data_IF_133989959330
#
_entry.id   IF_133989959330
#
_cell.length_a   1.000
_cell.length_b   1.000
_cell.length_c   1.000
_cell.angle_alpha   90.00
_cell.angle_beta   90.00
_cell.angle_gamma   90.00
#
_symmetry.space_group_name_H-M   'P 1'
#
loop_
_entity.id
_entity.type
_entity.pdbx_description
1 polymer ?
#
# COMPACT_ATOMS: atom_id res chain seq x y z
N UNK A 1 -7.16 -11.34 18.42
CA UNK A 1 -6.49 -11.41 17.30
C UNK A 1 -6.97 -9.91 16.14
N UNK A 2 -6.22 -9.23 16.28
CA UNK A 2 -6.58 -8.16 15.36
C UNK A 2 -5.97 -8.52 13.79
N UNK A 3 -7.37 -9.02 13.05
CA UNK A 3 -6.28 -9.27 12.22
C UNK A 3 -6.97 -7.66 11.16
N UNK A 4 -6.63 -7.31 10.39
CA UNK A 4 -7.18 -6.51 9.43
C UNK A 4 -6.21 -4.72 9.81
N UNK A 5 -5.36 -5.18 10.94
CA UNK A 5 -4.61 -3.71 11.36
C UNK A 5 -3.88 -3.23 10.27
N UNK A 6 -4.64 -1.81 9.95
CA UNK A 6 -3.65 -0.82 8.77
C UNK A 6 -2.05 -1.28 9.11
N UNK A 7 -1.44 -1.04 10.22
CA UNK A 7 -0.30 -1.12 10.56
C UNK A 7 0.29 -2.23 10.46
N UNK A 8 -0.08 -3.55 10.33
CA UNK A 8 0.35 -4.73 9.93
C UNK A 8 0.45 -4.80 8.50
N UNK A 9 -0.87 -4.05 7.74
CA UNK A 9 -0.71 -4.70 6.63
C UNK A 9 0.43 -3.70 5.97
N UNK A 10 0.70 -2.29 6.35
CA UNK A 10 1.17 -1.58 5.67
C UNK A 10 3.08 -1.99 6.18
N UNK A 11 2.93 -2.64 6.74
CA UNK A 11 4.50 -3.27 7.12
C UNK A 11 4.79 -4.66 6.32
N UNK A 12 3.97 -5.43 6.06
CA UNK A 12 4.25 -6.21 5.19
C UNK A 12 4.44 -5.84 3.81
N UNK A 13 3.72 -4.66 3.60
CA UNK A 13 4.02 -3.96 2.19
C UNK A 13 5.07 -3.47 1.83
N UNK A 14 6.12 -2.65 3.32
CA UNK A 14 7.07 -2.33 3.03
C UNK A 14 8.36 -3.46 2.62
N UNK A 15 7.77 -4.33 3.68
CA UNK A 15 9.09 -5.63 3.61
C UNK A 15 9.06 -6.15 1.89
N UNK A 16 7.77 -6.28 1.43
CA UNK A 16 7.76 -6.93 0.38
C UNK A 16 8.43 -5.73 -0.51
N UNK A 17 8.35 -4.25 -0.54
CA UNK A 17 8.83 -3.32 -1.01
C UNK A 17 10.30 -3.20 -1.16
N UNK A 18 10.73 -3.00 -0.21
CA UNK A 18 11.96 -3.19 0.52
C UNK A 18 13.25 -4.49 0.74
N UNK A 19 12.62 -5.39 1.16
CA UNK A 19 13.48 -6.51 1.57
C UNK A 19 13.39 -7.69 0.51
N UNK A 20 12.10 -8.43 -0.13
CA UNK A 20 11.67 -9.15 -1.11
C UNK A 20 11.86 -8.64 -1.95
N UNK A 21 11.87 -7.44 -2.30
CA UNK A 21 11.71 -6.49 -3.57
C UNK A 21 10.42 -6.92 -5.12
N UNK A 22 9.56 -7.87 -4.45
CA UNK A 22 8.14 -8.56 -5.04
C UNK A 22 7.35 -7.01 -4.81
N UNK A 23 7.63 -6.19 -5.90
CA UNK A 23 6.77 -4.91 -6.32
C UNK A 23 5.24 -5.12 -6.32
N UNK A 24 4.59 -6.40 -7.29
CA UNK A 24 3.66 -6.54 -7.27
C UNK A 24 2.56 -7.10 -6.10
N UNK A 25 3.54 -7.41 -5.19
CA UNK A 25 2.89 -8.15 -3.88
C UNK A 25 3.01 -6.74 -3.11
N UNK A 26 3.67 -5.87 -3.05
CA UNK A 26 3.83 -4.29 -2.37
C UNK A 26 2.40 -3.49 -2.89
N UNK A 27 2.29 -3.89 -4.39
CA UNK A 27 1.46 -3.05 -5.12
C UNK A 27 0.14 -3.71 -4.24
N UNK A 28 -0.27 -5.23 -4.78
CA UNK A 28 -1.74 -5.29 -4.31
C UNK A 28 -1.75 -5.28 -2.81
N UNK A 29 -1.11 -5.20 -1.63
CA UNK A 29 -1.47 -5.24 -0.19
C UNK A 29 -1.75 -3.05 -0.68
N UNK A 30 -1.01 -2.43 -1.02
CA UNK A 30 -1.22 -0.91 -0.91
C UNK A 30 -2.96 -0.98 -2.07
N UNK A 31 -2.66 -1.48 -2.88
CA UNK A 31 -4.48 -1.32 -3.31
C UNK A 31 -5.91 -1.49 -2.50
N UNK A 32 -5.39 -3.08 -1.74
CA UNK A 32 -6.18 -3.51 -0.41
C UNK A 32 -6.60 -2.67 0.41
N UNK A 33 -5.41 -1.70 0.69
CA UNK A 33 -5.48 -1.12 1.77
C UNK A 33 -6.34 0.33 1.79
N UNK A 34 -5.75 0.87 0.46
CA UNK A 34 -6.49 2.01 -0.08
C UNK A 34 -8.37 1.44 -0.45
N UNK A 35 -8.58 0.34 -0.65
CA UNK A 35 -9.90 0.10 -0.81
C UNK A 35 -10.54 0.25 0.74
N UNK A 36 -10.06 -0.33 1.33
CA UNK A 36 -10.21 -0.69 3.15
C UNK A 36 -10.31 0.76 3.34
N UNK A 37 -9.41 1.65 3.23
CA UNK A 37 -9.38 3.13 4.11
C UNK A 37 -10.85 3.55 3.28
N UNK A 38 -10.55 3.64 1.71
CA UNK A 38 -11.84 4.31 1.27
C UNK A 38 -13.44 3.71 1.59
N UNK A 39 -13.17 2.71 1.90
CA UNK A 39 -14.60 2.34 2.63
C UNK A 39 -15.15 2.83 3.60
N UNK A 40 -13.96 3.02 4.88
CA UNK A 40 -14.31 3.81 5.97
C UNK A 40 -15.12 5.45 5.96
N UNK A 41 -15.59 5.06 7.23
CA UNK A 41 -16.16 6.75 6.92
C UNK A 41 -15.08 7.72 7.53
N UNK A 42 -15.31 8.91 6.71
CA UNK A 42 -14.30 9.88 6.42
C UNK A 42 -13.59 10.34 7.50
N UNK A 43 -12.30 11.21 7.54
CA UNK A 43 -11.78 11.62 8.94
C UNK A 43 -10.55 12.32 8.28
N UNK A 44 -9.60 12.63 9.27
CA UNK A 44 -8.29 14.00 8.89
C UNK A 44 -7.34 12.39 8.41
N UNK A 45 -7.35 11.74 9.18
CA UNK A 45 -5.90 10.72 9.28
C UNK A 45 -6.75 9.56 7.74
N UNK A 46 -7.50 9.65 7.35
CA UNK A 46 -8.09 8.77 6.80
C UNK A 46 -7.53 8.82 5.27
N UNK A 47 -7.91 10.85 4.90
CA UNK A 47 -7.59 11.61 3.93
C UNK A 47 -5.78 11.40 3.91
N UNK A 48 -4.65 11.61 4.71
CA UNK A 48 -3.48 11.68 4.83
C UNK A 48 -2.99 10.41 4.56
N UNK A 49 -4.00 8.77 5.10
CA UNK A 49 -3.07 7.93 4.59
C UNK A 49 -3.46 7.68 3.31
N UNK A 50 -4.50 7.67 2.78
CA UNK A 50 -4.81 8.04 1.46
C UNK A 50 -3.73 8.36 0.18
N UNK A 51 -3.72 9.69 0.56
CA UNK A 51 -2.54 10.37 0.04
C UNK A 51 -1.11 9.65 -0.41
N UNK A 52 -0.60 9.16 1.24
CA UNK A 52 0.35 8.44 1.18
C UNK A 52 0.39 6.97 0.44
N UNK A 53 -0.59 6.16 0.42
CA UNK A 53 -0.84 4.86 -0.09
C UNK A 53 -0.79 5.56 -1.59
N UNK A 54 -1.54 6.21 -2.37
CA UNK A 54 -1.16 6.60 -3.35
C UNK A 54 -0.50 6.83 -4.13
N UNK A 55 0.62 7.44 -3.40
CA UNK A 55 2.05 7.95 -3.35
C UNK A 55 2.70 6.27 -3.81
N UNK A 56 2.93 5.45 -2.78
CA UNK A 56 3.29 4.46 -2.83
C UNK A 56 3.02 3.98 -3.89
N UNK A 57 1.62 3.56 -4.06
CA UNK A 57 1.18 2.88 -5.46
C UNK A 57 1.57 3.15 -6.35
N UNK A 58 1.61 5.04 -7.09
CA UNK A 58 2.30 5.38 -7.77
C UNK A 58 3.41 4.72 -8.14
N UNK A 59 4.64 4.86 -6.97
CA UNK A 59 6.04 4.81 -6.77
C UNK A 59 6.58 2.87 -7.44
N UNK A 60 5.11 2.19 -6.86
CA UNK A 60 5.79 0.85 -6.80
C UNK A 60 5.40 0.39 -8.59
N UNK A 61 4.12 1.53 -9.22
CA UNK A 61 3.94 1.14 -10.52
C UNK A 61 5.03 1.92 -11.37
N UNK A 62 5.84 2.78 -11.11
CA UNK A 62 7.02 3.10 -11.86
C UNK A 62 8.46 2.35 -11.88
N UNK A 63 8.34 1.42 -10.61
CA UNK A 63 9.27 0.43 -10.62
C UNK A 63 9.21 -0.73 -11.05
N UNK A 64 7.74 -1.27 -11.06
CA UNK A 64 7.42 -2.61 -11.88
C UNK A 64 7.59 -1.96 -13.81
N UNK A 65 6.93 -0.97 -13.71
CA UNK A 65 7.60 -0.75 -15.26
C UNK A 65 9.14 -0.79 -15.86
N UNK A 66 9.53 -0.25 -14.66
CA UNK A 66 11.57 -0.22 -15.30
C UNK A 66 11.97 -1.70 -14.73
N UNK A 67 10.97 -2.10 -14.26
CA UNK A 67 11.61 -4.16 -14.29
C UNK A 67 11.00 -4.78 -15.26
N UNK A 68 10.18 -4.13 -16.13
CA UNK A 68 10.02 -5.13 -17.49
C UNK A 68 10.39 -4.31 -18.85
N UNK A 69 10.84 -3.33 -18.56
CA UNK A 69 11.59 -2.53 -19.72
C UNK A 69 12.78 -2.52 -19.45
#
# INVERSE_FOLDING_TARGET
>A
ANHGSPEAALELAKYYEHIAKDYHQALDLTVRLLTEIQSSPPGESVQQDILRLEHRKSRLLQKIQRQTS
#
